data_IF_249575051446
#
_entry.id   IF_249575051446
#
_cell.length_a   1.000
_cell.length_b   1.000
_cell.length_c   1.000
_cell.angle_alpha   90.00
_cell.angle_beta   90.00
_cell.angle_gamma   90.00
#
_symmetry.space_group_name_H-M   'P 1'
#
loop_
_entity.id
_entity.type
_entity.pdbx_description
1 polymer ?
#
# COMPACT_ATOMS: atom_id res chain seq x y z
N UNK A 1 7.80 -13.69 -7.70
CA UNK A 1 7.29 -13.76 -9.66
C UNK A 1 9.36 -13.55 -9.43
N UNK A 2 9.60 -14.40 -10.52
CA UNK A 2 10.81 -14.86 -10.95
C UNK A 2 10.96 -14.45 -12.28
N UNK A 3 12.07 -14.36 -12.99
CA UNK A 3 12.26 -13.81 -14.64
C UNK A 3 12.47 -15.19 -15.43
N UNK A 4 12.40 -14.97 -16.18
CA UNK A 4 12.24 -16.07 -17.28
C UNK A 4 13.90 -16.88 -17.24
N UNK A 5 14.74 -16.67 -16.27
CA UNK A 5 15.83 -17.11 -16.15
C UNK A 5 15.88 -18.33 -14.60
N UNK A 6 14.66 -17.70 -14.10
CA UNK A 6 14.59 -18.21 -12.68
C UNK A 6 15.28 -17.51 -11.99
N UNK A 7 15.68 -16.27 -11.97
CA UNK A 7 16.19 -14.82 -10.94
C UNK A 7 15.05 -14.90 -10.49
N UNK A 8 14.74 -14.46 -8.93
CA UNK A 8 14.02 -13.93 -7.81
C UNK A 8 13.99 -12.22 -8.49
N UNK A 9 12.33 -11.62 -8.78
CA UNK A 9 12.45 -10.37 -9.10
C UNK A 9 12.56 -9.95 -7.79
N UNK A 10 13.89 -9.01 -7.08
CA UNK A 10 13.98 -8.61 -6.05
C UNK A 10 13.60 -6.71 -6.82
N UNK A 11 12.85 -6.39 -6.04
CA UNK A 11 12.66 -4.65 -6.55
C UNK A 11 12.71 -4.42 -7.96
N UNK A 12 12.37 -4.93 -9.01
CA UNK A 12 12.58 -4.10 -10.36
C UNK A 12 10.81 -3.82 -10.68
N UNK A 13 10.51 -2.99 -10.16
CA UNK A 13 9.04 -2.36 -10.42
C UNK A 13 8.69 -2.06 -11.48
N UNK A 14 9.71 -1.32 -12.84
CA UNK A 14 9.83 -1.16 -13.74
C UNK A 14 9.86 -2.05 -15.10
N UNK A 15 10.29 -3.40 -15.07
CA UNK A 15 9.85 -4.13 -15.32
C UNK A 15 8.08 -4.91 -16.03
N UNK A 16 8.24 -5.04 -14.49
CA UNK A 16 7.03 -5.78 -14.30
C UNK A 16 5.17 -4.89 -14.54
N UNK A 17 5.55 -2.84 -13.74
CA UNK A 17 4.78 -1.93 -13.91
C UNK A 17 5.06 -1.41 -14.35
N UNK A 18 4.05 -0.30 -15.06
CA UNK A 18 4.27 0.66 -16.08
C UNK A 18 5.09 1.80 -14.81
N UNK A 19 6.20 2.22 -15.85
CA UNK A 19 6.95 3.42 -14.76
C UNK A 19 5.85 4.60 -14.22
N UNK A 20 6.85 4.94 -13.15
CA UNK A 20 5.54 5.66 -12.00
C UNK A 20 4.20 5.41 -11.67
N UNK A 21 3.90 4.12 -11.72
CA UNK A 21 2.24 3.47 -11.50
C UNK A 21 1.94 2.98 -10.27
N UNK A 22 3.61 2.71 -9.35
CA UNK A 22 3.68 2.53 -8.28
C UNK A 22 4.66 3.74 -7.40
N UNK A 23 3.37 3.95 -5.90
CA UNK A 23 4.16 4.95 -5.16
C UNK A 23 5.31 4.72 -4.67
N UNK A 24 5.71 5.61 -4.31
CA UNK A 24 7.02 5.32 -3.39
C UNK A 24 6.57 5.23 -1.86
N UNK A 25 7.38 4.24 -1.66
CA UNK A 25 7.09 4.35 0.51
C UNK A 25 7.75 4.70 1.06
N UNK A 26 8.37 5.44 0.76
CA UNK A 26 9.75 5.33 2.12
C UNK A 26 8.98 6.22 3.28
N UNK A 27 8.49 7.09 3.09
CA UNK A 27 7.76 8.00 3.69
C UNK A 27 6.18 7.12 4.46
N UNK A 28 5.73 5.79 3.83
CA UNK A 28 4.77 5.81 4.12
C UNK A 28 4.00 6.20 5.58
N UNK A 29 4.82 6.02 6.38
CA UNK A 29 3.84 6.48 7.84
C UNK A 29 4.10 7.88 8.29
N UNK A 30 4.20 8.93 7.19
CA UNK A 30 3.83 10.13 7.03
C UNK A 30 2.46 10.48 6.84
N UNK A 31 2.26 9.10 6.36
CA UNK A 31 0.98 9.24 5.27
C UNK A 31 -0.33 8.98 5.98
N UNK A 32 -1.41 9.51 6.16
CA UNK A 32 -2.71 9.25 7.03
C UNK A 32 -3.62 8.12 5.94
N UNK A 33 -3.04 7.63 4.91
CA UNK A 33 -4.23 6.95 3.62
C UNK A 33 -3.50 6.50 2.68
N UNK A 34 -3.91 5.44 1.83
CA UNK A 34 -3.42 4.09 1.10
C UNK A 34 -4.01 4.28 -0.26
N UNK A 35 -3.89 3.32 -1.06
CA UNK A 35 -4.42 3.16 -2.33
C UNK A 35 -4.71 4.18 -3.44
N UNK A 36 -4.35 5.42 -3.30
CA UNK A 36 -4.66 6.13 -3.89
C UNK A 36 -6.39 7.35 -2.85
N UNK A 37 -5.76 7.25 -1.66
CA UNK A 37 -6.67 7.97 -0.34
C UNK A 37 -8.19 6.95 -0.49
N UNK A 38 -7.97 6.00 -1.11
CA UNK A 38 -9.36 5.30 -0.43
C UNK A 38 -9.43 4.76 0.82
N UNK A 39 -8.58 4.10 1.50
CA UNK A 39 -8.50 3.44 2.43
C UNK A 39 -7.64 4.33 3.44
N UNK A 40 -8.15 4.70 4.96
CA UNK A 40 -7.22 5.05 5.84
C UNK A 40 -6.29 4.10 6.27
N UNK A 41 -4.66 4.77 5.82
CA UNK A 41 -3.97 4.13 6.63
C UNK A 41 -4.18 4.03 8.55
N UNK A 42 -4.52 5.17 9.14
CA UNK A 42 -5.09 5.43 10.58
C UNK A 42 -6.63 4.51 10.84
N UNK A 43 -6.30 3.51 12.18
CA UNK A 43 -7.61 3.32 12.37
C UNK A 43 -8.51 4.07 12.51
N UNK A 44 -9.82 3.42 12.67
CA UNK A 44 -11.11 4.59 13.15
C UNK A 44 -11.09 5.62 13.78
N UNK A 45 -10.43 5.09 15.36
CA UNK A 45 -10.17 5.64 16.47
C UNK A 45 -9.24 7.14 16.35
N UNK A 46 -8.11 6.84 15.58
CA UNK A 46 -6.98 7.75 15.37
C UNK A 46 -7.68 8.37 14.49
N UNK A 47 -8.62 7.88 13.41
CA UNK A 47 -8.93 8.92 11.70
C UNK A 47 -9.78 9.99 12.52
N UNK A 48 -10.80 9.72 13.34
CA UNK A 48 -11.33 10.39 14.06
C UNK A 48 -11.11 11.70 15.10
N UNK A 49 -9.54 11.16 15.59
CA UNK A 49 -9.04 12.15 16.45
C UNK A 49 -8.28 13.36 15.62
N UNK A 50 -7.76 12.78 14.27
CA UNK A 50 -7.04 13.88 13.17
C UNK A 50 -8.28 14.72 12.50
N UNK A 51 -9.43 13.92 11.92
CA UNK A 51 -9.99 14.95 11.20
C UNK A 51 -11.21 14.97 11.85
N UNK A 52 -11.53 14.99 13.31
CA UNK A 52 -12.18 15.93 14.02
C UNK A 52 -11.47 17.01 14.78
N UNK A 53 -10.51 17.17 14.51
CA UNK A 53 -9.31 18.03 15.61
C UNK A 53 -9.91 19.62 14.73
N UNK A 54 -10.22 20.68 15.85
CA UNK A 54 -9.89 21.92 15.33
C UNK A 54 -9.04 22.51 14.10
N UNK A 55 -9.19 23.28 13.59
CA UNK A 55 -8.14 23.75 12.80
C UNK A 55 -7.25 24.21 13.34
N UNK A 56 -6.22 24.74 14.62
CA UNK A 56 -5.25 24.98 14.93
C UNK A 56 -4.34 23.74 15.63
N UNK A 57 -5.42 22.59 16.01
CA UNK A 57 -4.47 21.43 16.44
C UNK A 57 -4.53 20.37 14.99
N UNK A 58 -5.48 20.31 13.95
CA UNK A 58 -5.74 19.79 12.99
C UNK A 58 -3.79 19.26 11.99
N UNK A 59 -3.39 20.71 11.91
CA UNK A 59 -2.37 20.22 11.07
C UNK A 59 -0.97 19.58 11.84
N UNK A 60 -0.83 19.39 13.09
CA UNK A 60 0.21 19.00 13.90
C UNK A 60 -0.51 17.56 13.86
N UNK A 61 -1.65 17.63 14.32
CA UNK A 61 -2.25 16.03 14.53
C UNK A 61 -1.90 15.19 13.13
N UNK A 62 -2.02 15.83 11.97
CA UNK A 62 -1.94 15.15 10.50
C UNK A 62 -0.35 14.71 10.30
N UNK A 63 0.50 16.26 10.73
CA UNK A 63 1.75 15.67 10.30
C UNK A 63 2.51 14.82 11.01
N UNK A 64 2.09 14.09 12.85
CA UNK A 64 2.53 13.26 13.47
C UNK A 64 2.32 11.83 12.71
N UNK A 65 1.60 11.79 11.59
CA UNK A 65 1.62 10.19 10.94
C UNK A 65 0.96 9.05 11.22
N UNK A 66 1.29 8.02 11.25
CA UNK A 66 0.60 6.71 11.69
C UNK A 66 1.68 5.96 12.45
N UNK A 67 1.48 6.27 13.94
CA UNK A 67 1.66 4.82 14.84
C UNK A 67 1.33 3.45 14.25
N UNK A 68 2.18 2.80 15.32
CA UNK A 68 1.79 1.02 15.25
C UNK A 68 0.65 1.10 15.82
N UNK A 69 0.15 1.59 17.16
CA UNK A 69 -1.26 1.41 17.82
C UNK A 69 -1.97 2.16 16.69
N UNK A 70 -1.82 3.24 16.19
CA UNK A 70 -2.93 3.92 14.93
C UNK A 70 -3.19 2.87 13.76
N UNK A 71 -2.07 2.22 13.23
CA UNK A 71 -2.10 1.60 11.79
C UNK A 71 -3.70 0.48 12.21
N UNK A 72 -3.90 0.62 10.66
CA UNK A 72 -5.30 0.33 10.43
C UNK A 72 -4.62 -1.01 9.88
N UNK A 73 -4.74 -2.38 10.52
CA UNK A 73 -4.23 -3.56 10.56
C UNK A 73 -5.01 -4.08 9.36
N UNK A 74 -6.49 -4.40 9.95
CA UNK A 74 -7.41 -4.62 8.70
C UNK A 74 -7.46 -3.85 7.37
N UNK A 75 -7.50 -3.53 6.55
CA UNK A 75 -7.68 -2.80 5.50
C UNK A 75 -6.09 -2.93 4.71
N UNK A 76 -4.56 -3.00 6.12
CA UNK A 76 -3.35 -3.02 5.22
C UNK A 76 -2.65 -4.05 4.96
N UNK A 77 -3.44 -5.05 5.76
CA UNK A 77 -3.40 -6.35 5.27
C UNK A 77 -4.42 -6.92 4.69
N UNK A 78 -5.02 -6.93 4.62
CA UNK A 78 -6.57 -6.85 3.18
C UNK A 78 -5.67 -6.54 1.93
N UNK A 79 -5.26 -5.57 2.06
CA UNK A 79 -4.55 -4.90 0.51
C UNK A 79 -3.51 -5.65 0.20
N UNK A 80 -2.70 -6.20 1.01
CA UNK A 80 -1.14 -6.60 0.75
C UNK A 80 -1.48 -8.03 0.26
N UNK A 81 -2.71 -8.84 0.84
CA UNK A 81 -3.56 -10.12 0.76
C UNK A 81 -3.92 -9.96 -0.64
N UNK A 82 -5.19 -9.50 -1.22
CA UNK A 82 -5.81 -9.19 -2.64
C UNK A 82 -5.92 -8.17 -2.80
N UNK A 83 -5.25 -6.85 -3.90
CA UNK A 83 -5.92 -5.59 -3.79
C UNK A 83 -6.53 -5.37 -4.74
N UNK A 84 -6.90 -6.61 -5.97
CA UNK A 84 -7.48 -6.52 -6.78
C UNK A 84 -8.95 -6.29 -6.25
N UNK A 85 -8.86 -7.62 -5.37
CA UNK A 85 -10.45 -7.64 -4.92
C UNK A 85 -10.94 -6.53 -3.75
N UNK A 86 -10.11 -5.80 -3.28
CA UNK A 86 -10.38 -4.62 -2.47
C UNK A 86 -10.72 -3.48 -2.89
N UNK A 87 -10.19 -3.42 -4.39
CA UNK A 87 -10.72 -2.10 -5.26
C UNK A 87 -10.19 -2.98 -6.73
N UNK A 88 -11.04 -2.90 -7.76
CA UNK A 88 -10.98 -3.07 -9.16
C UNK A 88 -9.21 -2.12 -10.04
N UNK A 89 -8.56 -2.79 -10.16
CA UNK A 89 -7.22 -2.01 -10.74
C UNK A 89 -7.14 -2.77 -12.07
N UNK A 90 -6.64 -2.15 -12.99
CA UNK A 90 -5.74 -2.96 -14.01
C UNK A 90 -4.77 -3.59 -13.76
N UNK A 91 -5.05 -4.98 -12.75
CA UNK A 91 -3.97 -5.75 -12.61
C UNK A 91 -4.39 -7.28 -12.77
N UNK A 92 -5.65 -7.08 -13.20
CA UNK A 92 -5.88 -8.68 -14.09
C UNK A 92 -4.65 -9.30 -15.13
N UNK A 93 -4.34 -10.34 -14.89
CA UNK A 93 -2.85 -10.43 -15.85
C UNK A 93 -3.87 -11.15 -17.01
N UNK A 94 -5.18 -10.88 -17.30
CA UNK A 94 -5.90 -11.39 -18.41
C UNK A 94 -5.68 -10.15 -19.21
N UNK A 95 -5.77 -9.14 -18.85
CA UNK A 95 -6.15 -7.75 -19.27
C UNK A 95 -5.33 -6.67 -19.50
N UNK A 96 -4.06 -7.60 -19.57
CA UNK A 96 -2.76 -6.48 -19.99
C UNK A 96 -2.51 -6.17 -20.97
N UNK A 97 -3.15 -6.75 -22.32
CA UNK A 97 -3.13 -6.55 -23.52
C UNK A 97 -3.07 -4.62 -23.92
N UNK A 98 -3.73 -4.08 -23.52
CA UNK A 98 -3.95 -2.44 -23.10
C UNK A 98 -2.47 -2.22 -23.07
N UNK A 99 -1.52 -2.58 -21.90
CA UNK A 99 -1.03 -1.91 -21.21
C UNK A 99 0.27 -2.29 -21.54
N UNK A 100 0.37 -3.40 -22.65
CA UNK A 100 1.67 -3.58 -22.83
C UNK A 100 2.35 -5.05 -22.17
N UNK A 101 1.03 -5.80 -21.73
CA UNK A 101 1.68 -6.43 -20.32
C UNK A 101 2.02 -5.92 -19.00
N UNK A 102 2.23 -4.78 -18.89
CA UNK A 102 2.18 -4.02 -17.79
C UNK A 102 1.26 -3.98 -16.53
N UNK A 103 1.36 -4.37 -15.36
CA UNK A 103 0.34 -3.94 -14.79
C UNK A 103 0.31 -2.64 -14.22
N UNK A 104 -0.95 -2.01 -13.75
CA UNK A 104 -1.37 -0.89 -13.29
C UNK A 104 -2.00 -1.16 -11.96
N UNK A 105 -1.31 -0.93 -10.37
CA UNK A 105 -2.07 -0.98 -9.48
C UNK A 105 -1.24 -2.12 -8.97
N UNK A 106 -1.74 -2.31 -7.71
CA UNK A 106 -1.01 -3.38 -6.73
C UNK A 106 -1.78 -4.90 -7.48
N UNK A 107 -0.88 -5.85 -7.61
CA UNK A 107 -1.32 -6.92 -8.06
C UNK A 107 -1.81 -8.28 -6.86
N UNK A 108 -1.91 -8.99 -7.52
CA UNK A 108 -2.15 -9.99 -6.40
C UNK A 108 -0.90 -10.86 -5.68
N UNK A 109 0.05 -10.94 -4.87
CA UNK A 109 1.60 -11.02 -4.64
C UNK A 109 1.64 -12.58 -4.42
N UNK A 110 0.41 -13.37 -4.26
CA UNK A 110 0.18 -14.94 -3.49
C UNK A 110 1.25 -14.59 -2.48
N UNK A 111 1.29 -14.12 -1.00
CA UNK A 111 1.77 -13.67 0.22
C UNK A 111 1.42 -14.32 1.20
N UNK A 112 1.96 -15.15 1.93
CA UNK A 112 1.79 -16.00 2.86
C UNK A 112 1.48 -14.86 4.20
N UNK A 113 0.47 -15.17 4.83
CA UNK A 113 0.28 -14.23 6.36
C UNK A 113 1.25 -13.92 7.31
N UNK A 114 2.89 -14.86 7.12
CA UNK A 114 3.76 -14.71 7.46
C UNK A 114 4.63 -13.43 6.96
N UNK A 115 4.47 -13.93 5.51
CA UNK A 115 5.40 -12.47 4.74
C UNK A 115 4.10 -11.05 4.97
N UNK A 116 3.05 -11.50 4.83
CA UNK A 116 2.10 -9.80 5.19
C UNK A 116 2.55 -9.16 6.11
N UNK A 117 2.98 -10.20 7.51
CA UNK A 117 3.41 -9.69 8.69
C UNK A 117 4.87 -8.95 8.57
N UNK A 118 5.70 -9.59 8.39
CA UNK A 118 6.93 -8.99 8.08
C UNK A 118 6.82 -7.76 7.26
N UNK A 119 6.04 -8.01 6.34
CA UNK A 119 5.87 -6.32 5.50
C UNK A 119 5.38 -5.53 6.24
N UNK A 120 4.57 -5.46 7.01
CA UNK A 120 3.56 -4.51 7.85
C UNK A 120 4.91 -4.09 8.84
N UNK A 121 5.66 -5.14 9.63
CA UNK A 121 6.97 -4.23 10.15
C UNK A 121 7.70 -3.40 9.72
N UNK A 122 7.71 -4.14 8.72
CA UNK A 122 8.63 -3.03 7.49
C UNK A 122 8.44 -1.84 7.92
N UNK A 123 7.09 -1.87 6.92
CA UNK A 123 6.35 -0.38 5.92
C UNK A 123 6.35 0.27 7.82
N UNK A 124 5.90 -0.03 8.71
CA UNK A 124 5.83 0.35 9.95
C UNK A 124 7.74 1.41 10.28
N UNK A 125 8.50 1.11 9.77
CA UNK A 125 9.93 1.47 9.94
C UNK A 125 10.06 3.07 8.89
N UNK A 126 8.76 2.75 8.04
CA UNK A 126 8.95 3.59 7.32
C UNK A 126 8.29 5.20 7.22
N UNK A 127 8.86 5.69 7.84
CA UNK A 127 8.23 7.38 8.39
C UNK A 127 9.23 8.51 7.66
#
# INVERSE_FOLDING_TARGET
MKRADGTAIIAAPDESVVSGAAPNLSHLMSRNTFAGAIFDLLNKSCRKDVWGADSESFGAKYLQGVSEDCLNQSDLRGWLRNAPEMKPMYANPELLTSTGGKYRGMPYLGLTESDIEKLVAYLLTLK
#
